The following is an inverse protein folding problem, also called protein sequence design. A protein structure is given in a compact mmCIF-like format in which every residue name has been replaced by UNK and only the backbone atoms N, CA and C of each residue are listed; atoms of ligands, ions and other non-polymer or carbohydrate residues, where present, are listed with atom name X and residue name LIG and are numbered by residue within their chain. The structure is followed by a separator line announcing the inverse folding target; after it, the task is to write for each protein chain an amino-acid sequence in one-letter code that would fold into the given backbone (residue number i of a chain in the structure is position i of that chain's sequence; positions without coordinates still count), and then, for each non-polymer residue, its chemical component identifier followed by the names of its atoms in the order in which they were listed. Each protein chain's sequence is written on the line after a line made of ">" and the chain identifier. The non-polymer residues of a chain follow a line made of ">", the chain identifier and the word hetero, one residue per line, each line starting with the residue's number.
data_IF_322125765320
#
_entry.id   IF_322125765320
#
_cell.length_a   1.000
_cell.length_b   1.000
_cell.length_c   1.000
_cell.angle_alpha   90.00
_cell.angle_beta   90.00
_cell.angle_gamma   90.00
#
_symmetry.space_group_name_H-M   'P 1'
#
loop_
_entity.id
_entity.type
_entity.pdbx_description
1 polymer ?
#
# COMPACT_ATOMS: atom_id res chain seq x y z
N UNK A 1 -28.53 12.65 9.49
CA UNK A 1 -27.27 11.54 9.73
C UNK A 1 -26.16 12.82 11.02
N UNK A 2 -25.54 12.51 12.19
CA UNK A 2 -25.38 14.04 13.04
C UNK A 2 -23.96 13.27 13.27
N UNK A 3 -22.97 13.31 12.64
CA UNK A 3 -22.05 13.48 13.34
C UNK A 3 -21.23 13.87 14.52
N UNK A 4 -21.31 13.13 15.58
CA UNK A 4 -20.64 13.88 17.19
C UNK A 4 -19.46 14.39 16.65
N UNK A 5 -19.06 16.01 17.26
CA UNK A 5 -18.38 16.58 17.17
C UNK A 5 -17.11 15.70 17.84
N UNK A 6 -15.93 16.27 17.62
CA UNK A 6 -14.45 15.21 17.98
C UNK A 6 -14.57 16.16 19.36
N UNK A 7 -14.14 15.57 20.16
CA UNK A 7 -13.47 15.49 21.62
C UNK A 7 -12.54 16.35 21.39
N UNK A 8 -12.40 17.43 22.55
CA UNK A 8 -11.62 18.59 22.17
C UNK A 8 -10.38 17.97 22.77
N UNK A 9 -9.81 16.84 23.08
CA UNK A 9 -8.32 15.87 23.59
C UNK A 9 -8.19 15.24 22.25
N UNK A 10 -8.78 14.97 21.25
CA UNK A 10 -8.66 14.15 19.94
C UNK A 10 -7.01 15.01 19.17
N UNK A 11 -6.18 14.29 19.30
CA UNK A 11 -5.34 15.02 18.59
C UNK A 11 -5.07 13.79 16.82
N UNK A 12 -4.58 14.18 15.86
CA UNK A 12 -4.61 13.72 15.16
C UNK A 12 -3.81 12.10 15.06
N UNK A 13 -3.76 11.23 14.44
CA UNK A 13 -2.60 10.53 14.17
C UNK A 13 -1.44 11.04 13.70
N UNK A 14 -0.31 10.02 13.51
CA UNK A 14 0.85 10.42 12.53
C UNK A 14 0.22 10.13 11.70
N UNK A 15 -0.17 11.14 10.45
CA UNK A 15 -0.18 11.46 8.85
C UNK A 15 0.63 9.95 8.32
N UNK A 16 2.17 9.29 8.30
CA UNK A 16 2.51 8.52 8.07
C UNK A 16 2.18 7.30 8.36
N UNK A 17 1.69 6.51 9.67
CA UNK A 17 0.94 5.47 10.21
C UNK A 17 -0.32 5.84 9.77
N UNK A 18 -1.01 6.56 9.77
CA UNK A 18 -2.43 6.77 8.79
C UNK A 18 -2.00 6.08 7.18
N UNK A 19 -0.71 6.70 6.69
CA UNK A 19 -0.92 6.56 5.33
C UNK A 19 -0.41 4.69 5.20
N UNK A 20 0.44 4.25 5.83
CA UNK A 20 1.05 3.05 6.48
C UNK A 20 -0.59 2.22 6.52
N UNK A 21 -1.70 2.60 7.49
CA UNK A 21 -2.51 1.44 7.54
C UNK A 21 -3.52 1.78 6.59
N UNK A 22 -3.51 2.74 5.74
CA UNK A 22 -4.18 2.84 4.55
C UNK A 22 -3.64 2.03 3.50
N UNK A 23 -2.29 1.66 3.33
CA UNK A 23 -1.94 1.06 2.26
C UNK A 23 -1.63 -0.56 2.42
N UNK A 24 -1.75 -0.94 3.74
CA UNK A 24 -2.87 -2.30 4.11
C UNK A 24 -3.33 -2.62 4.25
N UNK A 25 -4.17 -1.50 4.35
CA UNK A 25 -6.22 -1.53 4.13
C UNK A 25 -6.50 -1.88 2.87
N UNK A 26 -5.52 -1.53 1.50
CA UNK A 26 -6.44 -1.89 0.03
C UNK A 26 -6.02 -0.25 -0.65
N UNK A 27 -6.17 0.85 0.03
CA UNK A 27 -6.19 2.23 -0.33
C UNK A 27 -5.11 2.37 -0.98
N UNK A 28 -4.59 2.99 -2.22
CA UNK A 28 -3.47 3.49 -3.08
C UNK A 28 -4.11 5.16 -3.19
N UNK A 29 -5.27 5.72 -2.66
CA UNK A 29 -4.96 7.05 -2.86
C UNK A 29 -4.53 8.06 -1.56
N UNK A 30 -3.40 8.43 -2.23
CA UNK A 30 -2.73 9.43 -1.29
C UNK A 30 -3.12 10.62 -1.11
N UNK A 31 -3.29 11.68 -0.56
CA UNK A 31 -3.88 12.97 -0.72
C UNK A 31 -2.78 13.92 -1.51
N UNK A 32 -1.39 13.56 -1.02
CA UNK A 32 0.12 15.03 -1.19
C UNK A 32 0.86 14.02 -1.87
N UNK A 33 1.44 15.14 -2.74
CA UNK A 33 2.44 14.39 -3.81
C UNK A 33 3.73 14.11 -2.27
N UNK A 34 4.27 14.62 -1.54
CA UNK A 34 5.09 14.58 -0.55
C UNK A 34 4.71 13.35 0.44
N UNK A 35 3.41 13.11 0.82
CA UNK A 35 3.25 11.78 1.29
C UNK A 35 3.41 10.48 0.26
N UNK A 36 3.30 10.74 -0.69
CA UNK A 36 4.02 9.82 -2.06
C UNK A 36 5.39 9.94 -1.73
N UNK A 37 5.97 10.56 -2.13
CA UNK A 37 7.76 10.71 -1.53
C UNK A 37 8.15 10.02 -0.27
N UNK A 38 7.85 10.27 0.51
CA UNK A 38 7.79 9.58 2.19
C UNK A 38 7.34 7.65 2.07
N UNK A 39 6.08 7.30 1.43
CA UNK A 39 6.24 6.02 1.04
C UNK A 39 6.90 5.38 0.35
N UNK A 40 7.19 5.92 -1.04
CA UNK A 40 7.72 5.61 -1.67
C UNK A 40 9.83 5.54 -1.12
N UNK A 41 9.93 6.12 -0.45
CA UNK A 41 11.41 6.15 0.90
C UNK A 41 10.96 5.05 1.76
N UNK A 42 9.63 4.62 2.78
CA UNK A 42 9.64 4.10 3.61
C UNK A 42 9.76 2.57 2.60
N UNK A 43 9.36 1.96 1.71
CA UNK A 43 8.87 1.40 0.60
C UNK A 43 10.34 0.67 -0.37
N UNK A 44 11.29 1.92 0.16
CA UNK A 44 12.82 1.52 -0.68
C UNK A 44 12.46 1.91 -2.06
N UNK A 45 11.90 2.60 -2.89
CA UNK A 45 11.14 2.91 -3.87
C UNK A 45 11.99 4.18 -4.59
N UNK A 46 12.46 3.60 -5.84
CA UNK A 46 13.61 4.54 -6.65
C UNK A 46 12.16 5.61 -6.76
N UNK A 47 12.75 6.88 -6.94
CA UNK A 47 12.25 8.21 -7.19
C UNK A 47 12.78 9.04 -8.07
N UNK A 48 12.46 9.43 -9.62
CA UNK A 48 12.90 10.06 -10.29
C UNK A 48 13.33 11.43 -9.59
N UNK A 49 12.95 11.88 -8.99
CA UNK A 49 13.16 13.55 -8.51
C UNK A 49 13.90 13.59 -7.29
N UNK A 50 14.48 12.66 -7.07
CA UNK A 50 15.54 12.38 -5.62
C UNK A 50 16.85 12.59 -6.48
N UNK A 51 17.59 13.93 -6.74
CA UNK A 51 18.45 14.07 -7.20
C UNK A 51 19.52 13.85 -7.08
N UNK A 52 19.70 13.08 -6.30
CA UNK A 52 21.19 12.13 -6.11
C UNK A 52 21.21 10.63 -6.16
N UNK A 53 20.55 10.23 -7.30
CA UNK A 53 21.00 9.04 -7.84
C UNK A 53 20.62 8.80 -9.27
N UNK A 54 22.09 9.26 -9.99
CA UNK A 54 22.49 8.50 -11.47
C UNK A 54 22.93 7.65 -11.70
N UNK A 55 22.74 6.52 -10.61
CA UNK A 55 23.45 5.10 -10.92
C UNK A 55 23.29 4.22 -10.09
N UNK A 56 22.22 3.94 -9.44
CA UNK A 56 21.67 3.13 -8.75
C UNK A 56 20.78 2.29 -9.31
N UNK A 57 21.18 0.61 -9.08
CA UNK A 57 20.55 -0.14 -9.72
C UNK A 57 19.56 -0.48 -8.87
N UNK A 58 18.21 -0.55 -9.53
CA UNK A 58 16.84 -1.15 -8.79
C UNK A 58 16.17 -2.24 -9.81
N UNK A 59 15.83 -2.96 -8.84
CA UNK A 59 14.59 -4.41 -9.28
C UNK A 59 13.75 -3.57 -10.14
N UNK A 60 13.33 -4.83 -11.22
CA UNK A 60 12.30 -4.67 -12.09
C UNK A 60 10.98 -4.09 -11.59
N UNK A 61 10.96 -4.09 -10.52
CA UNK A 61 10.06 -3.48 -9.85
C UNK A 61 9.92 -1.83 -9.05
N UNK A 62 11.15 -1.25 -9.46
CA UNK A 62 11.87 -0.46 -8.63
C UNK A 62 12.55 -0.33 -7.36
N UNK A 63 12.50 -1.30 -6.42
CA UNK A 63 12.99 -1.15 -5.83
C UNK A 63 14.48 -1.32 -5.65
N UNK A 64 14.80 -0.63 -4.96
CA UNK A 64 16.43 -0.28 -4.45
C UNK A 64 16.96 -1.41 -3.10
N UNK A 65 17.78 -2.56 -3.22
CA UNK A 65 18.89 -3.25 -2.02
C UNK A 65 18.92 -2.07 -1.07
N UNK A 66 19.34 -2.88 0.02
CA UNK A 66 19.58 -2.12 1.29
C UNK A 66 21.11 -1.57 0.89
N UNK A 67 22.04 -2.38 0.32
CA UNK A 67 23.44 -2.06 -0.76
C UNK A 67 23.63 -0.57 -1.16
N UNK A 68 22.46 -0.20 -1.78
CA UNK A 68 22.48 0.87 -3.11
C UNK A 68 21.23 1.99 -2.42
N UNK A 69 21.04 1.87 -1.14
CA UNK A 69 19.82 2.85 -0.37
C UNK A 69 21.06 4.02 0.18
N UNK A 70 20.57 5.30 -0.31
CA UNK A 70 20.93 6.31 0.75
C UNK A 70 20.73 6.21 2.13
N UNK A 71 21.39 6.59 3.51
CA UNK A 71 21.75 6.85 4.86
C UNK A 71 20.01 7.18 5.41
N UNK A 72 19.32 8.28 5.06
CA UNK A 72 18.20 8.60 4.67
C UNK A 72 17.06 7.45 4.17
N UNK A 73 17.09 6.28 3.76
CA UNK A 73 16.27 5.81 3.22
C UNK A 73 16.99 4.61 3.92
N UNK A 74 18.45 4.05 4.21
CA UNK A 74 18.19 3.03 4.80
C UNK A 74 17.86 3.07 6.56
N UNK A 75 17.36 3.97 7.17
CA UNK A 75 16.92 4.66 8.63
C UNK A 75 15.21 3.94 8.42
N UNK A 76 14.69 4.55 7.20
CA UNK A 76 13.25 4.29 7.27
C UNK A 76 13.02 3.30 6.64
N UNK A 77 13.23 2.82 5.78
CA UNK A 77 13.17 1.51 5.24
C UNK A 77 14.11 0.07 5.62
N UNK A 78 13.81 -0.53 6.62
CA UNK A 78 13.74 -1.87 6.81
C UNK A 78 13.33 -3.21 6.19
N UNK A 79 13.20 -3.16 5.33
CA UNK A 79 12.98 -3.99 4.40
C UNK A 79 14.47 -4.50 2.78
N UNK A 80 13.88 -5.93 3.29
CA UNK A 80 15.13 -6.23 2.44
C UNK A 80 15.16 -7.28 1.45
N UNK A 81 13.92 -7.35 0.83
CA UNK A 81 13.12 -7.60 -0.26
C UNK A 81 11.59 -6.74 -0.77
N UNK A 82 11.64 -6.70 -1.97
CA UNK A 82 10.65 -5.80 -2.31
C UNK A 82 9.11 -6.25 -2.00
N UNK A 83 8.53 -5.38 -0.98
CA UNK A 83 7.34 -5.24 -0.59
C UNK A 83 5.64 -5.14 -1.91
N UNK A 84 6.61 -4.46 -2.82
CA UNK A 84 5.41 -4.41 -3.80
C UNK A 84 5.23 -5.70 -4.38
N UNK A 85 5.45 -6.85 -4.16
CA UNK A 85 5.13 -8.18 -4.71
C UNK A 85 3.96 -8.54 -3.49
N UNK A 86 4.29 -8.39 -2.44
CA UNK A 86 3.18 -8.92 -1.20
C UNK A 86 2.00 -7.86 -1.16
N UNK A 87 1.86 -6.48 -1.71
CA UNK A 87 1.50 -5.37 -1.65
C UNK A 87 0.49 -5.82 -3.17
N UNK A 88 0.53 -6.22 -3.96
CA UNK A 88 -0.01 -6.21 -5.32
C UNK A 88 -0.63 -7.85 -5.18
N UNK A 89 -0.30 -8.64 -4.32
CA UNK A 89 -0.99 -9.71 -3.90
C UNK A 89 -2.27 -9.49 -3.03
N UNK A 90 -1.97 -8.56 -2.10
CA UNK A 90 -2.76 -8.19 -0.88
C UNK A 90 -4.04 -7.35 -1.61
N UNK A 91 -3.48 -6.63 -2.15
CA UNK A 91 -4.45 -5.50 -3.26
C UNK A 91 -5.42 -6.88 -3.92
N UNK A 92 -4.52 -7.79 -4.80
CA UNK A 92 -5.17 -8.19 -5.93
C UNK A 92 -6.70 -9.74 -5.12
N UNK A 93 -5.88 -10.00 -3.94
CA UNK A 93 -7.19 -10.35 -3.02
C UNK A 93 -8.31 -9.62 -2.30
N UNK A 94 -7.77 -8.68 -2.31
CA UNK A 94 -9.52 -7.67 -2.35
C UNK A 94 -9.97 -7.14 -3.32
N UNK A 95 -9.32 -6.94 -4.61
CA UNK A 95 -10.17 -6.82 -5.94
C UNK A 95 -10.81 -7.60 -6.11
N UNK A 96 -10.29 -8.87 -5.98
CA UNK A 96 -10.71 -10.40 -6.55
C UNK A 96 -12.05 -10.72 -4.74
N UNK A 97 -13.15 -9.85 -4.99
CA UNK A 97 -14.20 -9.83 -4.25
C UNK A 97 -14.49 -11.31 -4.31
N UNK A 98 -14.46 -12.40 -3.48
CA UNK A 98 -14.38 -13.85 -3.93
C UNK A 98 -15.74 -14.28 -4.19
N UNK A 99 -15.79 -14.48 -5.79
CA UNK A 99 -16.27 -15.44 -6.44
C UNK A 99 -16.57 -16.75 -6.42
N UNK A 100 -16.51 -16.78 -4.63
CA UNK A 100 -17.00 -18.15 -4.61
C UNK A 100 -18.58 -17.96 -3.72
N UNK A 101 -19.63 -17.12 -4.02
CA UNK A 101 -20.64 -17.10 -3.57
C UNK A 101 -21.78 -17.29 -4.30
N UNK A 102 -21.60 -17.71 -5.48
CA UNK A 102 -22.29 -17.78 -6.55
C UNK A 102 -21.99 -19.62 -6.92
N UNK A 103 -22.32 -20.68 -6.80
CA UNK A 103 -23.93 -21.15 -7.03
C UNK A 103 -24.32 -22.45 -6.08
N UNK A 104 -24.46 -22.30 -5.24
CA UNK A 104 -25.19 -23.42 -4.36
C UNK A 104 -27.04 -23.40 -4.06
N UNK A 105 -27.62 -22.23 -5.00
CA UNK A 105 -28.73 -21.79 -4.91
C UNK A 105 -29.47 -21.92 -6.47
N UNK A 106 -28.83 -22.24 -7.54
CA UNK A 106 -28.98 -21.65 -8.75
C UNK A 106 -29.11 -23.90 -9.62
N UNK A 107 -29.22 -24.12 -8.82
CA UNK A 107 -29.54 -25.50 -9.06
C UNK A 107 -31.06 -26.61 -8.29
N UNK A 108 -31.90 -25.54 -8.10
CA UNK A 108 -33.15 -26.08 -7.64
C UNK A 108 -34.20 -25.84 -8.37
N UNK A 109 -34.02 -25.17 -9.88
CA UNK A 109 -35.46 -25.05 -10.13
C UNK A 109 -35.33 -25.61 -11.34
N UNK A 110 -34.78 -26.64 -11.97
CA UNK A 110 -34.87 -27.26 -13.23
C UNK A 110 -35.35 -28.56 -13.08
N UNK A 111 -35.93 -28.73 -11.90
CA UNK A 111 -36.64 -30.89 -12.03
C UNK A 111 -38.00 -30.51 -11.43
N UNK A 112 -38.97 -29.15 -12.15
CA UNK A 112 -40.35 -29.74 -12.22
C UNK A 112 -41.13 -29.50 -12.91
N UNK A 113 -41.17 -30.74 -13.70
CA UNK A 113 -41.84 -30.64 -15.04
C UNK A 113 -42.59 -31.75 -15.27
#
# INVERSE_FOLDING_TARGET
>A
FLIPPLLSSWNPPNPMLVTQLNIFAGQLYLHNWETYEQLCTFLGLYLSDSKTISTVRYENDGFIKPEHQSKEMNELCTFKSSLLSELKELFGMRQKENEYAITQWAGLWVVDR
#
